data_IF_590603222550
#
_entry.id   IF_590603222550
#
_cell.length_a   1.000
_cell.length_b   1.000
_cell.length_c   1.000
_cell.angle_alpha   90.00
_cell.angle_beta   90.00
_cell.angle_gamma   90.00
#
_symmetry.space_group_name_H-M   'P 1'
#
loop_
_entity.id
_entity.type
_entity.pdbx_description
1 polymer ?
#
# COMPACT_ATOMS: atom_id res chain seq x y z
N UNK A 1 -9.85 -8.44 46.70
CA UNK A 1 -11.18 -9.02 46.73
C UNK A 1 -11.91 -9.38 45.04
N UNK A 2 -12.48 -9.98 44.94
CA UNK A 2 -13.29 -10.96 43.74
C UNK A 2 -12.10 -11.42 42.86
N UNK A 3 -11.59 -12.91 43.29
CA UNK A 3 -11.41 -13.69 42.81
C UNK A 3 -12.41 -14.49 42.29
N UNK A 4 -12.69 -15.50 41.19
CA UNK A 4 -13.56 -16.54 40.99
C UNK A 4 -14.79 -15.99 39.99
N UNK A 5 -14.96 -16.37 38.71
CA UNK A 5 -16.12 -16.93 38.10
C UNK A 5 -15.12 -18.20 36.78
N UNK A 6 -15.44 -19.04 37.03
CA UNK A 6 -15.21 -20.16 36.26
C UNK A 6 -15.00 -21.54 36.58
N UNK A 7 -15.29 -22.68 36.80
CA UNK A 7 -14.89 -23.43 37.29
C UNK A 7 -14.03 -24.45 36.88
N UNK A 8 -12.86 -25.47 37.25
CA UNK A 8 -12.02 -26.30 37.19
C UNK A 8 -12.41 -27.57 37.03
N UNK A 9 -13.58 -27.85 35.70
CA UNK A 9 -13.68 -29.61 35.29
C UNK A 9 -13.83 -29.77 33.79
N UNK A 10 -13.17 -28.87 33.31
CA UNK A 10 -13.39 -29.55 31.51
C UNK A 10 -12.01 -29.84 30.77
N UNK A 11 -11.15 -30.18 31.69
CA UNK A 11 -9.42 -30.36 30.38
C UNK A 11 -9.15 -31.36 30.83
N UNK A 12 -9.82 -32.44 30.58
CA UNK A 12 -9.21 -34.17 30.23
C UNK A 12 -9.95 -34.29 29.37
N UNK A 13 -9.56 -34.69 28.07
CA UNK A 13 -9.66 -35.76 26.71
C UNK A 13 -10.20 -34.20 25.93
N UNK A 14 -9.53 -34.14 25.17
CA UNK A 14 -9.11 -34.27 23.14
C UNK A 14 -7.81 -33.64 23.24
N UNK A 15 -6.44 -33.94 23.50
CA UNK A 15 -5.56 -33.70 22.49
C UNK A 15 -4.18 -34.46 22.81
N UNK A 16 -4.83 -35.55 22.18
CA UNK A 16 -4.12 -36.71 21.81
C UNK A 16 -4.12 -37.18 20.24
N UNK A 17 -3.41 -36.17 19.49
CA UNK A 17 -2.78 -36.91 18.09
C UNK A 17 -2.13 -35.76 17.15
N UNK A 18 -1.34 -34.68 17.75
CA UNK A 18 -0.52 -33.90 16.50
C UNK A 18 0.18 -33.67 17.03
N UNK A 19 1.58 -34.32 16.22
CA UNK A 19 3.46 -33.64 16.57
C UNK A 19 3.36 -32.13 16.54
N UNK A 20 3.25 -31.82 17.24
CA UNK A 20 3.04 -30.02 17.56
C UNK A 20 4.32 -30.49 17.90
N UNK A 21 5.81 -29.99 16.64
CA UNK A 21 6.97 -29.79 17.21
C UNK A 21 7.19 -28.85 18.13
N UNK A 22 8.03 -28.67 18.94
CA UNK A 22 8.08 -27.16 19.96
C UNK A 22 9.29 -27.04 19.95
N UNK A 23 10.21 -26.03 18.96
CA UNK A 23 11.34 -25.65 18.24
C UNK A 23 11.69 -24.09 19.18
N UNK A 24 11.11 -24.38 20.08
CA UNK A 24 11.30 -22.81 20.57
C UNK A 24 12.98 -22.45 21.61
N UNK A 25 13.52 -22.64 20.07
CA UNK A 25 14.69 -22.41 20.43
C UNK A 25 15.26 -20.49 20.74
N UNK A 26 15.21 -20.66 21.92
CA UNK A 26 15.96 -19.15 22.55
C UNK A 26 17.29 -19.55 22.44
N UNK A 27 17.96 -18.31 21.78
CA UNK A 27 19.05 -18.27 22.21
C UNK A 27 19.65 -18.44 23.54
N UNK A 28 20.35 -19.27 23.67
CA UNK A 28 20.86 -19.91 24.91
C UNK A 28 21.70 -18.78 25.76
N UNK A 29 22.54 -17.85 25.11
CA UNK A 29 23.58 -17.51 24.92
C UNK A 29 22.70 -15.79 24.91
N UNK A 30 22.64 -14.52 26.16
CA UNK A 30 22.20 -13.41 26.60
C UNK A 30 22.73 -12.21 25.36
N UNK A 31 24.33 -12.66 25.92
CA UNK A 31 24.99 -11.71 24.57
C UNK A 31 24.65 -11.52 23.28
N UNK A 32 24.83 -12.97 23.00
CA UNK A 32 24.11 -12.76 21.28
C UNK A 32 22.63 -12.32 21.22
N UNK A 33 21.94 -12.85 22.16
CA UNK A 33 20.19 -11.75 22.07
C UNK A 33 20.73 -10.25 22.18
N UNK A 34 21.36 -10.01 22.72
CA UNK A 34 21.56 -8.07 23.27
C UNK A 34 22.13 -7.93 21.72
N UNK A 35 22.89 -8.43 21.34
CA UNK A 35 23.56 -8.09 19.38
C UNK A 35 22.93 -8.12 18.52
N UNK A 36 22.03 -9.50 18.51
CA UNK A 36 20.85 -9.82 17.58
C UNK A 36 19.66 -8.39 17.86
N UNK A 37 19.56 -7.74 18.97
CA UNK A 37 18.31 -7.33 18.95
C UNK A 37 18.87 -5.77 18.72
N UNK A 38 20.04 -5.14 18.80
CA UNK A 38 20.79 -3.98 18.40
C UNK A 38 21.00 -4.24 16.90
N UNK A 39 21.27 -5.18 16.46
CA UNK A 39 21.24 -5.61 14.60
C UNK A 39 19.99 -5.07 14.02
N UNK A 40 19.03 -5.90 14.43
CA UNK A 40 17.84 -5.98 13.32
C UNK A 40 17.10 -4.93 14.32
N UNK A 41 17.43 -4.02 15.44
CA UNK A 41 16.81 -2.48 15.73
C UNK A 41 17.42 -1.67 14.44
N UNK A 42 18.86 -1.70 14.36
CA UNK A 42 19.75 -0.95 13.00
C UNK A 42 19.17 -0.62 11.93
N UNK A 43 18.82 -2.41 11.13
CA UNK A 43 18.26 -2.72 10.07
C UNK A 43 16.50 -1.78 10.05
N UNK A 44 15.66 -1.95 11.07
CA UNK A 44 14.65 -1.19 11.01
C UNK A 44 14.35 -0.24 10.94
N UNK A 45 15.32 0.59 11.84
CA UNK A 45 15.38 2.11 12.55
C UNK A 45 15.99 2.75 11.16
N UNK A 46 17.00 2.33 10.61
CA UNK A 46 17.31 2.96 8.97
C UNK A 46 16.67 2.49 7.78
N UNK A 47 15.76 1.07 7.82
CA UNK A 47 14.38 1.16 6.83
C UNK A 47 13.71 2.10 7.19
N UNK A 48 13.31 3.17 6.71
CA UNK A 48 12.33 3.56 6.76
C UNK A 48 10.81 3.43 5.25
N UNK A 49 9.95 3.38 5.76
CA UNK A 49 8.63 3.64 4.55
C UNK A 49 9.50 4.97 3.46
N UNK A 50 9.47 4.67 2.58
CA UNK A 50 9.58 5.88 1.79
C UNK A 50 8.64 5.85 0.24
N UNK A 51 8.09 7.45 0.47
CA UNK A 51 7.32 8.18 -0.37
C UNK A 51 7.39 7.26 -2.35
N UNK A 52 6.91 7.31 -2.76
CA UNK A 52 7.18 6.89 -4.60
C UNK A 52 7.64 7.85 -5.14
N UNK A 53 7.44 9.31 -5.16
CA UNK A 53 7.98 10.25 -5.86
C UNK A 53 8.95 11.05 -5.12
N UNK A 54 10.16 11.21 -5.84
CA UNK A 54 11.72 11.94 -5.25
C UNK A 54 11.26 13.24 -4.46
N UNK A 55 10.08 14.16 -5.25
CA UNK A 55 9.71 14.93 -4.69
C UNK A 55 9.47 14.93 -2.95
N UNK A 56 9.16 13.85 -2.87
CA UNK A 56 8.92 14.18 -1.25
C UNK A 56 9.78 13.75 -0.30
N UNK A 57 11.21 13.32 -0.85
CA UNK A 57 12.66 13.27 -0.76
C UNK A 57 13.63 13.99 -0.73
N UNK A 58 13.40 15.17 -0.90
CA UNK A 58 14.11 16.30 -1.08
C UNK A 58 13.55 16.81 -0.08
N UNK A 59 15.30 17.76 0.33
CA UNK A 59 15.24 18.46 1.61
C UNK A 59 14.41 19.64 2.05
N UNK A 60 13.69 20.42 1.01
CA UNK A 60 12.46 21.01 1.14
C UNK A 60 11.04 20.76 1.56
N UNK A 61 10.27 21.29 2.27
CA UNK A 61 9.40 20.98 3.10
C UNK A 61 8.12 20.94 1.93
N UNK A 62 7.16 19.81 1.91
CA UNK A 62 6.15 20.18 0.53
C UNK A 62 4.88 21.03 1.00
N UNK A 63 4.56 22.09 0.70
CA UNK A 63 3.32 22.93 1.18
C UNK A 63 2.50 22.77 -0.38
N UNK A 64 1.00 23.11 0.44
CA UNK A 64 -0.01 23.23 -0.53
C UNK A 64 0.28 23.12 -2.28
N UNK A 65 0.97 24.30 -2.39
CA UNK A 65 1.02 25.42 -3.64
C UNK A 65 2.10 24.14 -4.42
N UNK A 66 2.91 23.41 -3.85
CA UNK A 66 4.39 22.79 -4.86
C UNK A 66 3.30 21.30 -4.93
N UNK A 67 2.57 20.87 -3.73
CA UNK A 67 1.85 19.47 -4.53
C UNK A 67 0.51 19.90 -5.16
N UNK A 68 0.13 20.77 -5.24
CA UNK A 68 -0.87 21.31 -6.43
C UNK A 68 -0.33 21.25 -7.86
N UNK A 69 1.03 21.82 -7.25
CA UNK A 69 1.89 21.37 -9.23
C UNK A 69 2.27 20.46 -9.69
N UNK A 70 2.29 19.38 -8.72
CA UNK A 70 2.32 17.89 -8.94
C UNK A 70 1.84 17.47 -10.28
N UNK A 71 2.21 16.70 -11.34
CA UNK A 71 1.38 16.15 -12.59
C UNK A 71 0.74 15.04 -12.22
N UNK A 72 -0.25 14.84 -12.32
CA UNK A 72 -1.07 13.62 -11.64
C UNK A 72 -2.01 12.82 -12.86
N UNK A 73 -2.08 13.94 -14.28
CA UNK A 73 -2.79 13.55 -15.04
C UNK A 73 -4.41 12.78 -14.92
N UNK A 74 -5.11 13.69 -14.32
CA UNK A 74 -6.46 13.03 -13.95
C UNK A 74 -7.10 12.21 -14.74
N UNK A 75 -7.41 12.87 -16.16
CA UNK A 75 -7.80 12.48 -17.12
C UNK A 75 -7.50 11.40 -17.74
N UNK A 76 -6.05 10.46 -17.07
CA UNK A 76 -5.21 9.90 -17.98
C UNK A 76 -5.89 8.66 -17.59
N UNK A 77 -6.17 7.55 -18.85
CA UNK A 77 -7.34 6.32 -18.88
C UNK A 77 -5.89 5.79 -20.17
N UNK A 78 -6.03 4.50 -19.38
CA UNK A 78 -5.41 3.32 -20.37
C UNK A 78 -6.82 2.36 -20.80
N UNK A 79 -6.45 2.76 -22.39
CA UNK A 79 -7.78 2.43 -23.18
C UNK A 79 -7.56 0.57 -23.07
N UNK A 80 -8.56 0.10 -22.79
CA UNK A 80 -8.25 -1.64 -22.66
C UNK A 80 -8.69 -2.68 -23.98
N UNK A 81 -7.42 -2.69 -24.63
CA UNK A 81 -7.62 -3.13 -25.87
C UNK A 81 -7.77 -5.02 -25.97
N UNK A 82 -6.99 -5.53 -25.08
CA UNK A 82 -6.98 -6.88 -25.03
C UNK A 82 -7.92 -7.32 -24.26
N UNK A 83 -8.36 -8.49 -24.87
CA UNK A 83 -9.48 -9.47 -23.86
C UNK A 83 -8.83 -9.33 -21.99
N UNK A 84 -7.76 -9.13 -21.95
CA UNK A 84 -7.16 -9.18 -20.01
C UNK A 84 -7.75 -7.81 -19.59
N UNK A 85 -7.19 -6.58 -20.52
CA UNK A 85 -7.44 -5.48 -20.27
C UNK A 85 -8.86 -5.04 -19.98
N UNK A 86 -9.50 -5.65 -20.88
CA UNK A 86 -11.46 -5.80 -21.02
C UNK A 86 -11.61 -6.23 -19.77
N UNK A 87 -11.32 -7.49 -19.23
CA UNK A 87 -12.05 -8.42 -18.00
C UNK A 87 -11.66 -7.56 -16.71
N UNK A 88 -10.00 -6.82 -16.94
CA UNK A 88 -9.94 -5.91 -15.60
C UNK A 88 -10.41 -4.82 -15.45
N UNK A 89 -10.38 -3.67 -16.36
CA UNK A 89 -11.29 -2.42 -16.29
C UNK A 89 -12.45 -3.20 -16.19
N UNK A 90 -13.66 -4.02 -16.40
CA UNK A 90 -15.04 -3.98 -16.17
C UNK A 90 -15.37 -4.81 -14.42
N UNK A 91 -14.33 -5.65 -14.22
CA UNK A 91 -13.62 -5.94 -12.92
C UNK A 91 -14.02 -4.92 -11.99
N UNK A 92 -13.00 -4.16 -11.99
CA UNK A 92 -12.69 -2.98 -11.28
C UNK A 92 -13.49 -1.45 -11.41
N UNK A 93 -14.66 -1.58 -12.37
CA UNK A 93 -15.48 -0.64 -12.31
C UNK A 93 -16.87 -1.23 -11.59
N UNK A 94 -17.26 -2.51 -11.92
CA UNK A 94 -18.14 -3.53 -10.93
C UNK A 94 -17.79 -3.58 -9.64
N UNK A 95 -16.35 -4.04 -9.12
CA UNK A 95 -15.91 -3.93 -7.49
C UNK A 95 -16.27 -2.37 -6.77
N UNK A 96 -16.05 -1.16 -7.69
CA UNK A 96 -16.25 -0.15 -7.02
C UNK A 96 -17.28 0.44 -6.52
N UNK A 97 -18.59 -0.59 -7.57
CA UNK A 97 -19.99 0.16 -6.66
C UNK A 97 -20.35 -0.22 -5.68
N UNK A 98 -19.32 -1.50 -4.87
CA UNK A 98 -20.05 -1.71 -4.00
C UNK A 98 -19.39 -0.76 -2.47
N UNK A 99 -18.03 -0.18 -2.17
CA UNK A 99 -17.58 0.82 -1.68
C UNK A 99 -18.34 1.83 -1.64
N UNK A 100 -18.37 2.58 -3.10
CA UNK A 100 -19.26 3.95 -3.52
C UNK A 100 -20.57 3.96 -2.47
N UNK A 101 -21.36 2.88 -2.67
CA UNK A 101 -22.72 2.71 -2.09
C UNK A 101 -22.79 2.40 -0.65
N UNK A 102 -22.02 1.53 -0.10
CA UNK A 102 -21.46 1.31 1.48
C UNK A 102 -21.49 2.39 2.22
N UNK A 103 -19.93 3.14 1.56
CA UNK A 103 -19.72 4.45 2.39
C UNK A 103 -20.30 5.47 2.05
N UNK A 104 -20.42 5.89 1.27
CA UNK A 104 -21.30 7.01 0.58
C UNK A 104 -20.55 8.15 0.72
N UNK A 105 -20.88 8.97 1.78
CA UNK A 105 -19.89 10.24 1.96
C UNK A 105 -19.31 9.95 3.33
N UNK A 106 -18.60 8.88 3.37
CA UNK A 106 -17.60 8.39 4.20
C UNK A 106 -16.33 8.42 3.74
N UNK A 107 -15.69 9.12 3.42
CA UNK A 107 -14.49 9.06 2.67
C UNK A 107 -13.05 8.58 3.19
N UNK A 108 -13.25 9.19 4.75
CA UNK A 108 -12.50 7.86 5.18
C UNK A 108 -12.26 6.62 5.26
N UNK A 109 -13.59 6.33 5.74
CA UNK A 109 -13.46 4.63 5.97
C UNK A 109 -13.90 4.45 4.52
N UNK A 110 -13.82 4.95 3.53
CA UNK A 110 -13.97 4.12 2.33
C UNK A 110 -12.52 4.44 1.66
N UNK A 111 -11.75 5.11 1.43
CA UNK A 111 -10.11 5.40 1.48
C UNK A 111 -9.78 4.29 2.37
N UNK A 112 -9.84 4.44 3.44
CA UNK A 112 -9.02 2.87 4.74
C UNK A 112 -9.33 1.84 4.23
N UNK A 113 -10.47 1.63 3.39
CA UNK A 113 -11.28 -0.33 3.17
C UNK A 113 -10.35 -0.20 2.00
N UNK A 114 -10.22 0.51 0.58
CA UNK A 114 -9.71 0.35 -0.67
C UNK A 114 -8.06 0.06 -0.23
N UNK A 115 -7.52 0.95 0.79
CA UNK A 115 -5.82 0.85 1.06
C UNK A 115 -5.93 -0.60 1.50
N UNK A 116 -6.79 -0.79 2.43
CA UNK A 116 -6.69 -2.21 2.62
C UNK A 116 -6.43 -3.55 1.48
N UNK A 117 -6.98 -3.56 0.30
CA UNK A 117 -6.86 -3.80 -0.84
C UNK A 117 -6.28 -4.03 -1.80
N UNK A 118 -5.75 -2.16 -2.20
CA UNK A 118 -4.92 -1.74 -3.27
C UNK A 118 -3.27 -2.32 -2.29
N UNK A 119 -2.98 -2.89 -1.50
CA UNK A 119 -1.81 -3.17 -0.82
C UNK A 119 -1.08 -4.11 -0.90
N UNK A 120 -2.20 -5.15 -1.39
CA UNK A 120 -2.68 -6.56 -1.37
C UNK A 120 -1.66 -7.54 -2.83
N UNK A 121 -2.29 -6.01 -3.73
CA UNK A 121 -1.34 -6.82 -5.30
C UNK A 121 0.06 -6.49 -5.34
N UNK A 122 0.63 -5.26 -5.28
CA UNK A 122 1.85 -5.66 -4.94
C UNK A 122 2.33 -6.56 -4.15
N UNK A 123 2.28 -6.92 -3.00
CA UNK A 123 2.98 -8.00 -1.83
C UNK A 123 2.75 -9.46 -3.34
N UNK A 124 1.51 -9.65 -3.63
CA UNK A 124 1.08 -11.17 -4.05
C UNK A 124 2.27 -10.98 -5.38
N UNK A 125 2.42 -10.02 -6.20
CA UNK A 125 3.39 -10.09 -7.49
C UNK A 125 4.93 -9.90 -7.03
N UNK A 126 5.02 -9.52 -6.04
CA UNK A 126 6.44 -9.36 -5.46
C UNK A 126 6.46 -10.94 -5.07
N UNK A 127 5.85 -11.39 -3.72
CA UNK A 127 6.18 -13.17 -3.81
C UNK A 127 6.25 -13.99 -5.12
N UNK A 128 5.13 -13.79 -6.03
CA UNK A 128 5.12 -14.58 -7.25
C UNK A 128 6.74 -14.37 -7.79
N UNK A 129 7.12 -13.46 -8.37
CA UNK A 129 8.02 -12.97 -9.08
C UNK A 129 9.21 -13.24 -8.03
N UNK A 130 9.67 -13.05 -6.86
CA UNK A 130 10.62 -13.63 -5.82
C UNK A 130 10.31 -15.35 -5.67
N UNK A 131 9.38 -15.92 -6.45
CA UNK A 131 9.11 -17.55 -6.46
C UNK A 131 9.55 -17.98 -7.72
N UNK A 132 9.36 -16.71 -8.72
CA UNK A 132 9.53 -17.10 -9.77
C UNK A 132 11.27 -17.19 -10.16
N UNK A 133 11.79 -16.30 -9.85
CA UNK A 133 13.12 -16.10 -10.11
C UNK A 133 13.92 -17.22 -9.20
N UNK A 134 13.60 -17.21 -7.86
CA UNK A 134 14.40 -18.81 -6.71
C UNK A 134 13.96 -20.09 -7.90
N UNK A 135 13.13 -20.42 -8.61
CA UNK A 135 12.72 -21.87 -8.80
C UNK A 135 13.61 -21.27 -10.58
N UNK A 136 13.62 -20.52 -11.17
CA UNK A 136 14.21 -20.14 -12.42
C UNK A 136 16.06 -19.97 -12.29
N UNK A 137 16.49 -19.84 -11.22
CA UNK A 137 17.81 -19.51 -10.70
C UNK A 137 18.11 -18.30 -11.58
N UNK A 138 17.41 -17.40 -11.98
CA UNK A 138 17.49 -16.23 -12.45
C UNK A 138 17.13 -14.96 -12.03
N UNK A 139 18.14 -13.69 -12.20
CA UNK A 139 17.51 -12.25 -11.80
C UNK A 139 15.96 -11.85 -12.05
N UNK A 140 16.06 -10.96 -11.30
CA UNK A 140 14.58 -10.51 -11.24
C UNK A 140 14.14 -9.42 -12.06
N UNK A 141 15.42 -8.59 -12.27
CA UNK A 141 15.65 -7.51 -12.92
C UNK A 141 15.06 -6.17 -12.44
N UNK A 142 14.09 -6.36 -11.00
CA UNK A 142 13.56 -5.06 -10.26
C UNK A 142 12.01 -4.82 -10.00
N UNK A 143 11.46 -5.99 -10.49
CA UNK A 143 10.24 -6.14 -10.21
C UNK A 143 9.55 -6.24 -8.80
N UNK A 144 10.66 -7.63 -8.21
CA UNK A 144 10.62 -7.49 -6.94
C UNK A 144 10.26 -6.82 -5.71
N UNK A 145 11.28 -5.39 -5.68
CA UNK A 145 11.37 -4.53 -5.30
C UNK A 145 10.59 -3.66 -5.29
N UNK A 146 10.33 -3.22 -6.32
CA UNK A 146 9.46 -2.24 -6.93
C UNK A 146 7.81 -2.40 -6.42
N UNK A 147 6.89 -3.82 -6.86
CA UNK A 147 6.38 -4.13 -6.15
C UNK A 147 5.96 -4.28 -4.65
N UNK A 148 7.18 -4.89 -3.91
CA UNK A 148 6.91 -4.78 -2.46
C UNK A 148 7.15 -3.50 -1.81
N UNK A 149 7.72 -2.53 -2.83
CA UNK A 149 7.83 -0.78 -2.42
C UNK A 149 6.04 0.06 -2.42
N UNK A 150 5.53 -0.53 -3.48
CA UNK A 150 4.26 -0.24 -4.05
C UNK A 150 3.21 -0.86 -2.40
N UNK A 151 3.48 -1.59 -2.49
CA UNK A 151 2.57 -2.85 -1.32
C UNK A 151 3.14 -1.92 0.09
N UNK A 152 3.99 -1.35 0.58
CA UNK A 152 4.40 -0.95 1.57
C UNK A 152 3.80 0.91 1.88
N UNK A 153 4.05 1.55 0.19
CA UNK A 153 3.45 2.79 0.32
C UNK A 153 2.13 2.60 0.69
N UNK A 154 0.77 2.30 0.09
CA UNK A 154 -0.11 1.55 0.20
C UNK A 154 -0.81 1.56 2.01
N UNK A 155 0.25 0.96 2.03
CA UNK A 155 0.23 0.14 3.97
C UNK A 155 0.48 1.80 4.72
N UNK A 156 1.31 2.38 4.02
CA UNK A 156 1.39 3.70 4.56
C UNK A 156 0.18 4.52 4.65
N UNK A 157 -0.70 4.69 3.50
CA UNK A 157 -1.66 5.35 3.49
C UNK A 157 -2.86 5.04 4.03
N UNK A 158 -2.90 3.80 4.28
CA UNK A 158 -4.01 2.91 5.10
C UNK A 158 -3.60 3.38 6.83
N UNK A 159 -1.98 4.11 7.20
CA UNK A 159 -1.93 4.11 8.64
C UNK A 159 -2.13 5.57 9.07
N UNK A 160 -2.25 6.38 8.08
CA UNK A 160 -2.60 7.91 7.80
C UNK A 160 -3.62 7.81 8.42
N UNK A 161 -4.72 7.27 7.45
CA UNK A 161 -5.77 7.22 7.81
C UNK A 161 -6.71 6.72 9.30
N UNK A 162 -5.97 5.65 9.69
CA UNK A 162 -6.13 4.87 11.11
C UNK A 162 -5.81 6.21 12.23
N UNK A 163 -5.06 7.10 12.10
CA UNK A 163 -4.86 8.34 12.54
C UNK A 163 -6.47 9.30 13.00
N UNK A 164 -6.59 9.11 11.53
CA UNK A 164 -8.25 9.66 11.56
C UNK A 164 -9.36 8.93 12.22
N UNK A 165 -9.49 7.78 12.20
CA UNK A 165 -10.49 7.03 12.08
C UNK A 165 -10.42 6.12 13.41
N UNK A 166 -11.55 5.16 13.78
CA UNK A 166 -11.79 4.52 14.59
C UNK A 166 -12.51 3.22 14.25
N UNK A 167 -12.13 1.98 13.55
CA UNK A 167 -12.63 1.07 13.08
C UNK A 167 -13.49 0.12 14.12
N UNK A 168 -14.51 -0.02 13.98
CA UNK A 168 -14.88 -1.05 14.53
C UNK A 168 -14.80 -2.74 14.25
N UNK A 169 -15.60 -3.29 15.16
CA UNK A 169 -15.20 -5.23 15.03
C UNK A 169 -15.96 -5.41 13.82
N UNK A 170 -17.25 -4.82 13.01
CA UNK A 170 -17.65 -4.95 11.64
C UNK A 170 -16.84 -4.69 10.41
N UNK A 171 -16.29 -3.65 10.71
CA UNK A 171 -15.77 -3.24 9.44
C UNK A 171 -13.87 -3.56 9.11
N UNK A 172 -13.98 -4.51 10.87
CA UNK A 172 -12.16 -5.07 10.77
C UNK A 172 -12.71 -6.40 9.82
N UNK A 173 -13.95 -7.41 10.12
CA UNK A 173 -14.36 -8.12 9.55
C UNK A 173 -14.58 -8.05 7.88
N UNK A 174 -15.13 -6.99 7.86
CA UNK A 174 -15.40 -6.59 6.46
C UNK A 174 -14.34 -6.47 5.66
N UNK A 175 -12.96 -6.15 5.84
CA UNK A 175 -11.47 -5.56 5.28
C UNK A 175 -10.91 -7.40 5.47
N UNK A 176 -11.02 -7.79 6.55
CA UNK A 176 -10.63 -9.36 6.10
C UNK A 176 -11.27 -10.41 5.20
N UNK A 177 -12.45 -10.01 4.93
CA UNK A 177 -13.28 -10.40 3.90
C UNK A 177 -12.75 -10.42 2.66
N UNK A 178 -13.02 -9.01 2.38
CA UNK A 178 -12.21 -8.20 1.42
C UNK A 178 -10.94 -9.00 0.84
N UNK A 179 -9.70 -8.74 1.96
CA UNK A 179 -8.60 -9.24 1.69
C UNK A 179 -8.66 -10.71 1.03
N UNK A 180 -9.37 -11.64 1.79
CA UNK A 180 -9.45 -13.05 1.30
C UNK A 180 -9.78 -13.21 -0.05
N UNK A 181 -11.01 -12.26 -0.50
CA UNK A 181 -11.12 -12.26 -1.76
C UNK A 181 -10.21 -12.13 -2.73
N UNK A 182 -9.57 -10.60 -2.73
CA UNK A 182 -8.88 -9.99 -3.51
C UNK A 182 -7.21 -10.52 -3.24
N UNK A 183 -7.10 -11.41 -2.69
CA UNK A 183 -5.36 -11.66 -2.70
C UNK A 183 -5.17 -12.79 -4.03
N UNK A 184 -6.33 -12.52 -5.32
CA UNK A 184 -6.56 -13.07 -6.40
C UNK A 184 -6.56 -12.20 -7.78
N UNK A 185 -6.18 -11.07 -7.70
CA UNK A 185 -7.00 -10.12 -8.75
C UNK A 185 -6.03 -9.15 -8.58
N UNK A 186 -6.56 -8.07 -9.71
CA UNK A 186 -5.47 -6.99 -10.87
C UNK A 186 -5.42 -5.56 -9.94
N UNK A 187 -4.26 -5.09 -10.27
CA UNK A 187 -3.99 -3.92 -10.17
C UNK A 187 -4.13 -2.24 -10.80
N UNK A 188 -4.27 -2.37 -12.22
CA UNK A 188 -3.51 -1.32 -12.54
C UNK A 188 -5.09 -0.16 -12.79
N UNK A 189 -6.32 -0.85 -12.96
CA UNK A 189 -7.18 -0.37 -12.87
C UNK A 189 -8.09 0.10 -11.74
N UNK A 190 -7.58 -0.43 -10.73
CA UNK A 190 -8.01 -0.11 -8.88
C UNK A 190 -7.47 1.35 -9.29
N UNK A 191 -6.04 1.59 -9.45
CA UNK A 191 -5.05 2.81 -8.98
C UNK A 191 -6.07 3.94 -9.80
N UNK A 192 -6.81 3.93 -10.89
CA UNK A 192 -7.26 4.55 -12.05
C UNK A 192 -8.48 4.95 -11.02
N UNK A 193 -9.53 4.30 -10.28
CA UNK A 193 -10.40 4.42 -9.16
C UNK A 193 -9.88 4.94 -7.94
N UNK A 194 -8.60 4.78 -7.61
CA UNK A 194 -8.02 5.71 -6.44
C UNK A 194 -8.13 7.13 -6.80
N UNK A 195 -7.69 7.21 -7.69
CA UNK A 195 -7.29 9.04 -8.46
C UNK A 195 -8.25 9.13 -8.41
N UNK A 196 -9.36 9.11 -8.80
CA UNK A 196 -11.28 9.35 -8.80
C UNK A 196 -11.67 9.58 -7.49
N UNK A 197 -11.45 8.69 -6.61
CA UNK A 197 -11.77 8.78 -5.41
C UNK A 197 -11.46 10.05 -4.15
N UNK A 198 -9.79 9.89 -4.77
CA UNK A 198 -8.95 10.97 -3.97
C UNK A 198 -9.10 12.67 -4.38
N UNK A 199 -9.84 12.68 -5.87
CA UNK A 199 -9.95 13.94 -6.78
C UNK A 199 -11.55 13.96 -5.98
N UNK A 200 -12.37 13.04 -6.02
CA UNK A 200 -13.78 13.44 -5.15
C UNK A 200 -13.60 14.05 -3.87
N UNK A 201 -12.64 13.48 -2.79
CA UNK A 201 -12.49 13.86 -1.61
C UNK A 201 -11.78 15.34 -1.72
N UNK A 202 -11.04 15.63 -2.29
CA UNK A 202 -10.66 17.09 -2.38
C UNK A 202 -11.65 17.79 -2.69
N UNK A 203 -12.75 17.60 -4.09
CA UNK A 203 -13.76 18.62 -3.88
C UNK A 203 -14.74 19.23 -2.73
N UNK A 204 -15.14 17.85 -2.06
CA UNK A 204 -15.84 18.17 -0.67
C UNK A 204 -15.03 18.72 0.19
N UNK A 205 -13.55 18.38 0.39
CA UNK A 205 -12.76 19.57 1.29
C UNK A 205 -13.29 20.44 0.77
N UNK A 206 -13.16 21.00 -0.12
CA UNK A 206 -12.69 22.00 -0.96
C UNK A 206 -14.07 23.00 -0.76
N UNK A 207 -15.08 22.42 -1.55
CA UNK A 207 -16.65 22.51 -1.06
C UNK A 207 -16.95 22.91 0.55
N UNK A 208 -15.87 22.74 1.32
CA UNK A 208 -16.72 22.61 2.98
C UNK A 208 -17.58 21.65 3.71
N UNK A 209 -17.91 20.70 2.49
CA UNK A 209 -18.75 18.99 3.28
C UNK A 209 -18.13 18.60 4.34
N UNK A 210 -16.79 18.63 3.99
CA UNK A 210 -15.84 18.01 5.08
C UNK A 210 -14.84 18.66 5.78
N UNK A 211 -14.72 18.65 7.34
CA UNK A 211 -13.85 19.69 7.73
C UNK A 211 -12.58 19.28 7.47
N UNK A 212 -11.43 20.58 7.19
CA UNK A 212 -10.13 20.07 6.76
C UNK A 212 -9.30 20.76 7.84
N UNK A 213 -9.14 19.23 8.75
CA UNK A 213 -8.35 19.34 9.91
C UNK A 213 -6.59 19.35 10.10
N UNK A 214 -5.76 19.23 10.72
CA UNK A 214 -4.33 19.05 11.06
C UNK A 214 -3.86 17.64 10.17
N UNK A 215 -3.21 17.66 9.46
CA UNK A 215 -2.62 16.97 8.71
C UNK A 215 -1.96 15.73 9.84
N UNK A 216 -2.28 14.22 10.14
CA UNK A 216 -1.27 13.20 11.23
C UNK A 216 0.03 13.38 11.08
N UNK A 217 0.76 13.40 11.77
CA UNK A 217 2.07 13.26 12.11
C UNK A 217 2.62 12.61 11.27
N UNK A 218 2.25 10.88 11.21
CA UNK A 218 3.03 10.07 10.18
C UNK A 218 2.91 10.34 8.73
N UNK A 219 1.61 11.06 8.49
CA UNK A 219 1.76 11.94 6.76
C UNK A 219 2.89 13.29 7.05
N UNK A 220 3.00 13.90 7.63
CA UNK A 220 4.03 15.08 7.71
C UNK A 220 5.60 14.29 7.51
N UNK A 221 5.81 13.67 8.79
CA UNK A 221 6.81 12.75 7.90
C UNK A 221 7.24 12.50 7.13
N UNK A 222 6.41 11.33 6.25
CA UNK A 222 6.39 10.48 5.78
C UNK A 222 6.56 11.22 4.20
N UNK A 223 5.48 12.41 3.78
CA UNK A 223 5.71 13.19 2.69
C UNK A 223 6.33 14.52 2.82
N UNK A 224 7.42 14.22 3.93
CA UNK A 224 7.97 15.73 4.24
C UNK A 224 7.34 17.17 3.97
N UNK A 225 5.73 17.10 4.90
CA UNK A 225 5.05 18.12 4.63
C UNK A 225 5.40 19.39 5.59
N UNK A 226 4.77 20.23 5.78
CA UNK A 226 4.58 21.20 6.10
C UNK A 226 4.55 21.22 7.32
N UNK A 227 4.74 21.48 8.92
CA UNK A 227 4.08 21.85 9.63
C UNK A 227 3.02 21.64 10.23
N UNK A 228 2.27 23.07 9.43
CA UNK A 228 0.83 23.25 9.35
C UNK A 228 0.14 22.33 8.20
N UNK A 229 0.10 21.51 7.80
CA UNK A 229 -0.34 20.42 6.72
C UNK A 229 -1.26 20.25 7.06
N UNK A 230 -2.20 19.89 6.04
CA UNK A 230 -3.84 20.23 6.70
C UNK A 230 -4.16 17.94 6.07
N UNK A 231 -5.58 17.61 6.13
CA UNK A 231 -5.73 16.89 5.93
C UNK A 231 -5.91 16.58 3.75
N UNK A 232 -6.41 18.13 3.22
CA UNK A 232 -6.52 18.00 1.86
C UNK A 232 -4.91 18.10 1.70
N UNK A 233 -3.80 18.65 2.20
CA UNK A 233 -2.34 17.83 1.72
C UNK A 233 -1.78 17.07 1.56
N UNK A 234 -2.67 16.17 2.93
CA UNK A 234 -2.10 14.20 3.12
C UNK A 234 -3.12 13.91 1.45
N UNK A 235 -4.09 14.23 1.51
CA UNK A 235 -5.02 13.50 0.08
C UNK A 235 -4.26 13.91 -1.18
N UNK A 236 -3.79 15.27 -1.41
CA UNK A 236 -2.94 15.74 -2.60
C UNK A 236 -1.74 14.92 -2.42
N UNK A 237 -0.77 14.55 -1.34
CA UNK A 237 0.21 13.99 -1.31
C UNK A 237 -0.11 12.19 -2.05
N UNK A 238 -1.44 11.33 -1.23
CA UNK A 238 -1.79 10.26 -1.42
C UNK A 238 -2.12 10.14 -2.76
N UNK A 239 -2.90 11.22 -3.44
CA UNK A 239 -3.40 11.63 -4.78
C UNK A 239 -2.05 10.73 -5.97
N UNK A 240 -1.01 11.76 -5.48
CA UNK A 240 -0.13 12.17 -6.56
C UNK A 240 0.99 10.39 -6.49
N UNK A 241 0.97 9.81 -5.41
CA UNK A 241 1.31 8.41 -5.30
C UNK A 241 0.51 7.18 -6.02
N UNK A 242 -0.80 7.57 -6.22
CA UNK A 242 -1.80 6.72 -6.45
C UNK A 242 -1.80 6.62 -8.35
N UNK A 243 -0.81 7.99 -8.59
CA UNK A 243 -0.72 8.54 -9.76
C UNK A 243 0.52 7.55 -10.47
N UNK A 244 1.47 7.47 -9.49
CA UNK A 244 2.79 6.89 -9.84
C UNK A 244 2.17 5.53 -10.37
N UNK A 245 1.39 4.57 -9.25
CA UNK A 245 0.74 3.42 -8.98
C UNK A 245 0.34 2.82 -10.54
N UNK A 246 -0.75 3.98 -11.12
CA UNK A 246 -1.44 3.77 -12.01
C UNK A 246 -0.68 3.72 -12.93
N UNK A 247 0.00 4.61 -13.18
CA UNK A 247 1.73 4.42 -14.81
C UNK A 247 2.53 3.63 -14.34
N UNK A 248 2.99 2.80 -13.65
CA UNK A 248 3.80 2.05 -13.11
C UNK A 248 2.98 0.45 -13.39
N UNK A 249 2.03 0.57 -13.02
CA UNK A 249 0.97 -0.54 -13.82
C UNK A 249 0.85 -1.26 -14.95
N UNK A 250 0.45 -0.21 -15.50
CA UNK A 250 0.02 -0.21 -17.11
C UNK A 250 1.24 -0.36 -17.41
N UNK A 251 2.61 0.30 -17.50
CA UNK A 251 3.59 0.19 -18.08
C UNK A 251 4.43 -1.45 -17.57
N UNK A 252 4.16 -2.26 -16.16
CA UNK A 252 3.92 -3.65 -16.14
C UNK A 252 3.36 -4.47 -16.91
N UNK A 253 2.09 -4.14 -17.18
CA UNK A 253 1.13 -5.11 -18.03
C UNK A 253 1.68 -4.78 -19.83
N UNK A 254 2.15 -3.61 -20.20
CA UNK A 254 2.31 -3.20 -21.29
C UNK A 254 3.82 -4.30 -21.78
N UNK A 255 4.69 -4.23 -20.16
CA UNK A 255 5.94 -4.83 -20.72
C UNK A 255 6.20 -6.67 -20.80
N UNK A 256 4.72 -6.97 -19.83
CA UNK A 256 4.29 -8.39 -19.99
C UNK A 256 3.55 -8.82 -20.91
N UNK A 257 3.04 -7.96 -21.39
CA UNK A 257 2.15 -8.49 -23.35
C UNK A 257 3.33 -8.30 -24.35
N UNK A 258 4.51 -7.56 -24.16
CA UNK A 258 5.76 -7.39 -25.35
C UNK A 258 6.75 -9.00 -24.69
N UNK A 259 6.80 -9.20 -23.12
CA UNK A 259 7.91 -10.33 -23.00
C UNK A 259 9.05 -9.42 -22.97
N UNK A 260 8.93 -7.93 -22.33
CA UNK A 260 10.51 -7.71 -22.15
C UNK A 260 9.86 -6.73 -20.80
N UNK A 261 10.75 -8.02 -19.82
CA UNK A 261 10.85 -7.44 -18.29
C UNK A 261 12.51 -6.88 -17.72
N UNK A 262 12.81 -6.53 -18.77
CA UNK A 262 14.24 -6.14 -17.38
C UNK A 262 14.05 -3.90 -17.42
N UNK A 263 13.39 -4.04 -16.17
CA UNK A 263 13.32 -2.39 -15.62
C UNK A 263 15.00 -1.73 -15.66
N UNK A 264 16.11 -2.48 -15.18
CA UNK A 264 17.41 -2.06 -14.71
C UNK A 264 18.08 -1.39 -16.38
N UNK A 265 18.04 -2.06 -17.57
CA UNK A 265 18.56 -1.70 -18.77
C UNK A 265 17.59 -0.59 -19.12
N UNK A 266 15.79 -0.32 -18.60
CA UNK A 266 15.62 1.07 -19.42
C UNK A 266 16.02 2.03 -18.17
N UNK A 267 16.34 1.86 -17.37
CA UNK A 267 16.73 3.26 -15.68
C UNK A 267 18.08 3.49 -16.28
N UNK A 268 18.61 2.10 -16.50
CA UNK A 268 20.09 2.78 -17.06
C UNK A 268 20.41 3.69 -18.61
N UNK A 269 19.37 3.10 -19.42
CA UNK A 269 19.10 3.74 -20.89
C UNK A 269 18.66 5.27 -20.68
N UNK A 270 17.81 5.79 -19.78
CA UNK A 270 17.38 6.94 -19.31
C UNK A 270 18.49 7.89 -18.49
N UNK A 271 19.25 7.42 -17.81
CA UNK A 271 20.34 8.10 -17.06
C UNK A 271 20.89 8.41 -17.82
N UNK A 272 21.79 7.36 -18.99
CA UNK A 272 22.72 7.58 -19.90
C UNK A 272 22.08 9.43 -21.08
N UNK A 273 20.82 8.97 -21.21
CA UNK A 273 20.41 10.29 -22.07
C UNK A 273 20.34 11.60 -21.62
N UNK A 274 20.17 11.69 -20.05
CA UNK A 274 19.88 12.62 -19.31
C UNK A 274 21.00 13.25 -18.78
N UNK A 275 22.16 12.30 -18.59
CA UNK A 275 23.84 12.86 -18.64
C UNK A 275 24.25 13.82 -19.52
N UNK A 276 23.74 13.66 -21.09
CA UNK A 276 24.52 13.70 -22.35
C UNK A 276 23.48 15.19 -22.68
N UNK A 277 22.31 15.59 -21.90
CA UNK A 277 21.86 16.84 -22.34
C UNK A 277 21.87 17.95 -21.16
#
# INVERSE_FOLDING_TARGET
MIRKIFPSSFTKHVCKSLPIFPAYRTFSDKSKREEMFHTMFREVLDSRPVPMRKEFVLNEKNTTETLEKLDIGPNNHHKPTTLGDKAAYYTVKTLRILPDTYFRGNHYMRAAMLETIAAVPGMVGGMLNHMKSLRRMSEDHGWISHLLHEAENERMHLMMWMKCLNPNFWNRMLVLGAQTSFFSAMCGYLEEEAITSYTHFLNDLDSGKIENGPAPSIAIDYYNLHPKATIRDVVLAVRADEAVHRDANHFLSDCLAIHDEDFFSKINTDKDKTSAS
#
